data_IF_659745244611
#
_entry.id   IF_659745244611
#
_cell.length_a   1.000
_cell.length_b   1.000
_cell.length_c   1.000
_cell.angle_alpha   90.00
_cell.angle_beta   90.00
_cell.angle_gamma   90.00
#
_symmetry.space_group_name_H-M   'P 1'
#
loop_
_entity.id
_entity.type
_entity.pdbx_description
1 polymer ?
#
# COMPACT_ATOMS: atom_id res chain seq x y z
N UNK A 1 -12.37 5.98 11.78
CA UNK A 1 -12.52 5.54 10.66
C UNK A 1 -12.62 4.28 10.44
N UNK A 2 -11.67 3.27 10.99
CA UNK A 2 -11.30 2.00 11.07
C UNK A 2 -12.46 1.74 11.80
N UNK A 3 -13.19 1.73 13.21
CA UNK A 3 -13.80 1.59 14.03
C UNK A 3 -15.58 1.60 13.32
N UNK A 4 -15.71 2.67 12.35
CA UNK A 4 -16.87 3.10 11.79
C UNK A 4 -17.22 2.05 10.77
N UNK A 5 -15.75 1.69 9.91
CA UNK A 5 -16.19 0.97 8.78
C UNK A 5 -16.36 -0.46 9.64
N UNK A 6 -15.56 -0.78 10.58
CA UNK A 6 -15.88 -2.58 11.32
C UNK A 6 -17.01 -2.66 11.92
N UNK A 7 -17.73 -1.43 12.41
CA UNK A 7 -19.09 -1.30 12.87
C UNK A 7 -20.16 -1.47 11.89
N UNK A 8 -20.02 -0.90 10.97
CA UNK A 8 -21.08 -1.14 9.65
C UNK A 8 -20.78 -2.95 9.00
N UNK A 9 -19.37 -3.14 8.59
CA UNK A 9 -19.19 -4.49 8.50
C UNK A 9 -19.85 -5.82 9.67
N UNK A 10 -19.97 -5.40 10.44
CA UNK A 10 -20.42 -6.25 11.90
C UNK A 10 -21.96 -6.14 11.88
N UNK A 11 -22.57 -4.81 11.42
CA UNK A 11 -23.79 -4.32 11.81
C UNK A 11 -24.80 -5.48 10.27
N UNK A 12 -23.88 -5.23 8.91
CA UNK A 12 -24.58 -5.96 7.39
C UNK A 12 -24.53 -7.69 7.79
N UNK A 13 -23.22 -7.87 8.29
CA UNK A 13 -23.25 -9.29 8.66
C UNK A 13 -24.72 -10.04 9.46
N UNK A 14 -25.16 -9.23 10.76
CA UNK A 14 -25.91 -9.60 11.95
C UNK A 14 -27.52 -9.47 11.07
N UNK A 15 -27.20 -8.18 10.31
CA UNK A 15 -28.62 -7.98 10.36
C UNK A 15 -28.77 -9.19 8.68
N UNK A 16 -28.46 -9.66 8.16
CA UNK A 16 -28.11 -10.67 6.75
C UNK A 16 -28.44 -11.78 8.34
N UNK A 17 -27.50 -12.96 8.83
CA UNK A 17 -27.41 -13.98 9.31
C UNK A 17 -28.92 -13.69 10.69
N UNK A 18 -29.53 -12.44 10.75
CA UNK A 18 -31.02 -12.66 11.83
C UNK A 18 -31.64 -12.52 10.19
N UNK A 19 -31.93 -11.65 9.59
CA UNK A 19 -32.94 -12.13 8.10
C UNK A 19 -33.00 -13.51 7.81
N UNK A 20 -32.38 -14.41 7.43
CA UNK A 20 -31.78 -15.50 6.76
C UNK A 20 -32.07 -16.77 8.22
N UNK A 21 -33.29 -17.65 7.36
CA UNK A 21 -33.67 -18.13 8.31
C UNK A 21 -33.44 -20.14 7.91
N UNK A 22 -33.09 -21.27 9.03
CA UNK A 22 -32.77 -22.64 8.54
C UNK A 22 -33.91 -22.96 8.53
N UNK A 23 -34.14 -24.67 7.76
CA UNK A 23 -35.30 -25.28 8.22
C UNK A 23 -36.17 -25.46 9.60
N UNK A 24 -35.06 -25.06 10.47
CA UNK A 24 -35.66 -25.51 12.36
C UNK A 24 -36.25 -23.90 12.54
N UNK A 25 -36.22 -22.89 11.42
CA UNK A 25 -36.32 -21.77 12.02
C UNK A 25 -35.52 -20.73 13.07
N UNK A 26 -34.30 -21.35 12.87
CA UNK A 26 -33.16 -20.55 13.77
C UNK A 26 -32.35 -19.77 12.90
N UNK A 27 -31.71 -18.77 13.58
CA UNK A 27 -30.99 -17.49 12.40
C UNK A 27 -29.53 -18.07 12.45
N UNK A 28 -28.69 -17.96 11.70
CA UNK A 28 -27.25 -17.85 12.00
C UNK A 28 -26.49 -17.17 12.83
N UNK A 29 -25.35 -17.45 13.44
CA UNK A 29 -24.32 -16.54 14.49
C UNK A 29 -22.97 -15.98 13.58
N UNK A 30 -22.98 -15.00 13.78
CA UNK A 30 -21.86 -14.16 13.48
C UNK A 30 -21.13 -13.81 14.09
N UNK A 31 -19.74 -14.13 14.27
CA UNK A 31 -18.45 -14.23 14.99
C UNK A 31 -17.32 -13.02 13.99
N UNK A 32 -17.41 -11.73 14.20
CA UNK A 32 -16.66 -10.91 13.16
C UNK A 32 -15.33 -10.49 14.02
N UNK A 33 -14.42 -10.56 13.73
CA UNK A 33 -13.30 -10.06 13.78
C UNK A 33 -12.47 -9.30 12.89
N UNK A 34 -12.06 -8.49 13.28
CA UNK A 34 -10.52 -7.40 12.43
C UNK A 34 -9.40 -7.50 12.45
N UNK A 35 -8.45 -6.87 12.17
CA UNK A 35 -7.19 -7.27 11.97
C UNK A 35 -6.74 -5.94 11.33
N UNK A 36 -6.07 -4.98 11.77
CA UNK A 36 -5.47 -3.64 11.10
C UNK A 36 -3.94 -4.02 10.69
N UNK A 37 -4.00 -4.72 9.43
CA UNK A 37 -2.77 -4.85 8.87
C UNK A 37 -1.41 -4.07 8.80
N UNK A 38 -2.37 -2.93 8.10
CA UNK A 38 -1.10 -1.84 7.86
C UNK A 38 -1.79 -0.58 8.29
N UNK A 39 -1.30 0.53 8.68
CA UNK A 39 -1.08 1.88 8.97
C UNK A 39 -0.80 2.75 8.19
N UNK A 40 -1.74 3.95 7.50
CA UNK A 40 -1.91 4.53 6.12
C UNK A 40 -0.78 5.93 7.07
N UNK A 41 0.25 6.34 6.14
CA UNK A 41 1.29 7.31 5.80
C UNK A 41 1.25 7.70 4.58
N UNK A 42 1.56 9.61 5.02
CA UNK A 42 2.22 10.55 4.16
C UNK A 42 3.44 10.59 4.63
N UNK A 43 4.43 10.97 3.58
CA UNK A 43 5.44 11.61 3.61
C UNK A 43 5.51 12.71 3.21
N UNK A 44 6.22 13.86 4.02
CA UNK A 44 6.18 15.24 3.87
C UNK A 44 7.20 15.33 2.15
N UNK A 45 6.77 16.10 1.56
CA UNK A 45 6.99 16.48 -0.12
C UNK A 45 8.68 17.33 -0.23
N UNK A 46 8.73 17.89 0.74
CA UNK A 46 9.85 18.61 1.55
C UNK A 46 10.98 17.49 2.21
N UNK A 47 10.58 16.32 3.25
CA UNK A 47 11.50 15.77 3.54
C UNK A 47 12.50 15.52 2.65
N UNK A 48 14.23 14.73 3.56
CA UNK A 48 15.23 14.53 2.81
C UNK A 48 14.91 13.63 2.11
N UNK A 49 14.10 12.24 2.56
CA UNK A 49 13.76 11.32 1.84
C UNK A 49 13.10 11.43 0.07
N UNK A 50 12.18 12.49 0.29
CA UNK A 50 11.88 12.86 -0.90
C UNK A 50 12.88 13.53 -1.87
N UNK A 51 13.60 14.60 -1.35
CA UNK A 51 14.02 15.58 -1.80
C UNK A 51 15.60 14.73 -2.89
N UNK A 52 15.70 13.61 -1.91
CA UNK A 52 16.77 12.93 -2.15
C UNK A 52 16.70 12.03 -3.59
N UNK A 53 15.69 11.25 -2.95
CA UNK A 53 15.03 10.49 -4.40
C UNK A 53 14.48 11.17 -5.57
N UNK A 54 13.91 12.45 -6.03
CA UNK A 54 13.66 13.09 -6.94
C UNK A 54 15.22 13.71 -7.45
N UNK A 55 16.08 14.26 -6.60
CA UNK A 55 17.59 14.59 -6.95
C UNK A 55 18.15 13.51 -7.93
N UNK A 56 18.08 11.87 -7.37
CA UNK A 56 18.73 10.99 -8.24
C UNK A 56 17.86 10.62 -9.44
N UNK A 57 16.10 10.42 -9.49
CA UNK A 57 15.75 10.62 -10.43
C UNK A 57 15.83 11.48 -11.60
N UNK A 58 16.15 13.04 -11.47
CA UNK A 58 16.37 13.61 -12.05
C UNK A 58 17.93 14.00 -13.13
N UNK A 59 19.10 13.34 -11.87
CA UNK A 59 19.99 12.81 -12.60
C UNK A 59 20.31 11.79 -12.97
N UNK A 60 19.47 10.65 -13.28
CA UNK A 60 19.27 9.61 -14.09
C UNK A 60 18.31 9.73 -15.58
N UNK A 61 17.97 10.82 -15.77
CA UNK A 61 17.04 11.67 -16.48
C UNK A 61 15.73 10.93 -16.61
N UNK A 62 15.00 10.25 -15.16
CA UNK A 62 14.06 9.98 -15.30
C UNK A 62 13.02 11.21 -15.07
N UNK A 63 11.60 10.48 -15.47
CA UNK A 63 10.40 11.90 -14.96
C UNK A 63 9.94 12.13 -13.40
N UNK A 64 10.63 11.66 -12.69
CA UNK A 64 10.25 11.31 -11.12
C UNK A 64 9.35 12.37 -10.74
N UNK A 65 8.32 11.82 -9.83
CA UNK A 65 6.73 12.80 -9.36
C UNK A 65 6.75 11.98 -8.31
N UNK A 66 6.71 12.46 -7.45
CA UNK A 66 5.28 12.55 -6.26
C UNK A 66 3.77 11.92 -6.56
N UNK A 67 3.75 10.80 -5.97
CA UNK A 67 2.63 9.81 -6.25
C UNK A 67 1.94 9.06 -4.73
N UNK A 68 0.34 9.45 -4.39
CA UNK A 68 0.09 8.37 -3.40
C UNK A 68 -0.38 7.43 -4.31
N UNK A 69 -0.07 6.19 -3.19
CA UNK A 69 -0.50 4.92 -3.62
C UNK A 69 -1.77 4.47 -2.89
N UNK A 70 -2.48 3.24 -3.21
CA UNK A 70 -3.42 3.17 -2.35
C UNK A 70 -2.83 1.10 -2.01
N UNK A 71 -2.57 0.90 -1.35
CA UNK A 71 -2.20 -0.30 -1.04
C UNK A 71 -1.15 0.14 0.19
N UNK A 72 -1.60 -1.68 0.95
CA UNK A 72 -0.42 -1.87 2.39
C UNK A 72 1.18 -2.46 1.64
N UNK A 73 2.59 -1.43 2.10
CA UNK A 73 3.76 -2.03 1.70
C UNK A 73 4.20 -2.43 3.02
N UNK A 74 6.13 -2.97 3.15
CA UNK A 74 6.77 -2.94 4.16
C UNK A 74 6.97 -1.50 4.27
N UNK A 75 6.76 -0.68 3.51
CA UNK A 75 6.93 0.76 3.91
C UNK A 75 5.97 0.90 5.25
N UNK A 76 4.71 1.13 5.29
CA UNK A 76 3.69 0.94 6.89
C UNK A 76 4.58 0.85 7.69
N UNK A 77 5.16 -0.60 8.03
CA UNK A 77 5.68 -0.92 9.39
C UNK A 77 7.05 0.02 9.59
N UNK A 78 8.08 0.40 8.81
CA UNK A 78 9.11 1.15 8.59
C UNK A 78 8.85 2.49 9.06
N UNK A 79 8.00 3.49 8.57
CA UNK A 79 7.27 4.64 8.81
C UNK A 79 6.64 4.46 10.14
N UNK A 80 6.20 3.63 10.75
CA UNK A 80 5.31 3.61 11.99
C UNK A 80 6.64 3.66 12.80
N UNK A 81 8.01 2.92 12.71
CA UNK A 81 8.89 2.96 13.56
C UNK A 81 10.42 4.06 13.18
N UNK A 82 9.45 5.24 12.66
CA UNK A 82 10.09 6.74 12.57
C UNK A 82 11.25 6.74 11.40
N UNK A 83 10.89 5.31 10.35
CA UNK A 83 12.26 5.22 9.37
C UNK A 83 11.84 6.13 8.44
N UNK A 84 11.58 6.98 7.67
CA UNK A 84 11.24 7.47 7.05
C UNK A 84 11.02 7.05 5.77
N UNK A 85 10.22 6.44 4.92
CA UNK A 85 10.66 5.25 4.01
C UNK A 85 9.59 5.81 2.46
N UNK A 86 10.50 6.05 1.54
CA UNK A 86 9.01 5.79 0.25
C UNK A 86 9.04 4.97 -0.79
N UNK A 87 8.23 4.53 -1.41
CA UNK A 87 8.52 3.61 -3.01
C UNK A 87 8.92 3.80 -3.74
N UNK A 88 8.96 3.40 -4.68
CA UNK A 88 9.29 3.63 -6.20
C UNK A 88 8.72 2.70 -7.32
N UNK A 89 8.06 3.04 -8.36
CA UNK A 89 7.98 2.01 -9.29
C UNK A 89 8.72 0.90 -10.02
N UNK A 90 8.48 -0.31 -10.74
CA UNK A 90 9.63 -0.79 -11.07
C UNK A 90 9.09 -1.80 -12.37
N UNK A 91 8.20 -0.60 -12.92
CA UNK A 91 8.18 -1.34 -14.34
C UNK A 91 6.75 -2.57 -13.92
N UNK A 92 6.09 -2.86 -12.53
CA UNK A 92 5.26 -3.82 -12.04
C UNK A 92 3.36 -3.03 -12.70
N UNK A 93 3.18 -3.86 -13.59
CA UNK A 93 1.48 -3.38 -13.85
C UNK A 93 0.79 -4.39 -13.50
N UNK A 94 -0.36 -3.67 -13.63
CA UNK A 94 -1.92 -5.19 -13.12
C UNK A 94 -1.65 -5.86 -11.64
N UNK A 95 -1.06 -5.27 -10.96
CA UNK A 95 -0.52 -6.49 -9.42
C UNK A 95 -2.11 -7.39 -9.30
N UNK A 96 -1.94 -8.06 -8.61
CA UNK A 96 -3.20 -9.33 -8.25
C UNK A 96 -3.69 -9.74 -9.42
N UNK A 97 -3.42 -9.62 -10.52
CA UNK A 97 -4.24 -10.29 -12.08
C UNK A 97 -3.91 -11.01 -12.58
N UNK A 98 -4.73 -11.95 -13.26
CA UNK A 98 -3.90 -12.81 -14.42
C UNK A 98 -2.98 -12.42 -15.56
N UNK A 99 -3.42 -10.86 -15.82
CA UNK A 99 -2.76 -10.24 -16.78
C UNK A 99 -1.37 -9.58 -16.26
N UNK A 100 -0.83 -10.06 -15.25
CA UNK A 100 0.21 -9.07 -14.14
C UNK A 100 1.25 -9.41 -15.26
N UNK A 101 1.89 -7.96 -15.25
CA UNK A 101 3.29 -8.33 -16.01
C UNK A 101 4.47 -6.96 -15.62
N UNK A 102 5.58 -7.23 -16.07
CA UNK A 102 6.70 -6.20 -15.77
C UNK A 102 7.42 -5.62 -17.26
N UNK A 103 7.08 -4.44 -17.40
CA UNK A 103 8.11 -3.77 -18.32
C UNK A 103 9.34 -4.29 -18.33
N UNK A 104 10.52 -4.56 -19.12
CA UNK A 104 11.77 -5.19 -18.55
C UNK A 104 12.51 -3.64 -19.14
N UNK A 105 12.57 -2.80 -19.57
CA UNK A 105 13.11 -1.95 -19.56
C UNK A 105 12.97 -0.82 -18.36
N UNK A 106 11.68 -0.35 -18.09
CA UNK A 106 11.60 0.07 -16.84
C UNK A 106 11.78 -0.49 -15.74
N UNK A 107 12.04 -1.78 -15.77
CA UNK A 107 12.65 -2.63 -14.41
C UNK A 107 14.19 -2.25 -14.44
N UNK A 108 14.91 -2.13 -15.23
CA UNK A 108 16.04 -1.94 -15.79
C UNK A 108 16.37 -0.29 -15.04
N UNK A 109 15.59 0.48 -15.63
CA UNK A 109 15.42 1.79 -15.32
C UNK A 109 15.63 1.69 -13.60
N UNK A 110 14.78 1.50 -12.99
CA UNK A 110 14.64 0.82 -11.27
C UNK A 110 15.56 0.22 -10.59
N UNK A 111 16.29 -0.70 -11.02
CA UNK A 111 17.35 -1.43 -10.95
C UNK A 111 18.65 -0.20 -11.09
N UNK A 112 19.10 0.58 -11.82
CA UNK A 112 19.73 1.70 -11.96
C UNK A 112 19.42 2.65 -10.85
N UNK A 113 18.20 3.10 -10.76
CA UNK A 113 17.95 4.29 -9.48
C UNK A 113 18.04 3.53 -7.85
N UNK A 114 18.01 2.27 -8.27
CA UNK A 114 17.95 1.75 -6.83
C UNK A 114 19.40 1.71 -6.41
N UNK A 115 20.57 1.36 -7.01
CA UNK A 115 21.92 1.39 -7.13
C UNK A 115 22.67 3.11 -6.73
N UNK A 116 21.62 4.10 -8.02
CA UNK A 116 22.25 5.24 -7.73
C UNK A 116 21.97 6.27 -6.21
N UNK A 117 20.37 5.23 -5.61
CA UNK A 117 19.81 5.87 -4.44
C UNK A 117 21.20 5.46 -3.39
N UNK A 118 21.40 4.00 -3.74
CA UNK A 118 22.34 3.32 -2.69
C UNK A 118 23.79 3.43 -2.27
N UNK A 119 24.66 4.02 -3.62
CA UNK A 119 25.83 4.80 -4.02
C UNK A 119 25.67 6.14 -3.47
N UNK A 120 24.41 7.05 -3.11
CA UNK A 120 24.41 8.75 -3.01
C UNK A 120 24.92 9.03 -1.63
N UNK A 121 25.84 9.36 -1.50
CA UNK A 121 26.87 9.93 -0.67
C UNK A 121 26.43 11.35 -0.22
N UNK A 122 26.03 11.46 1.20
CA UNK A 122 25.73 12.59 1.09
C UNK A 122 26.80 13.85 1.64
#
# INVERSE_FOLDING_TARGET
>A
FASIITNEYNKAFNDSANFLKNIDNETAKVKFKTNLDYYPFLIDENSDVVKISLQISKSEKFSGKTVTCNGGLDANWLVRKDIPTITFGNGHYRPHSTDEYVLIDEFYDACKYAISLALHNN
#
